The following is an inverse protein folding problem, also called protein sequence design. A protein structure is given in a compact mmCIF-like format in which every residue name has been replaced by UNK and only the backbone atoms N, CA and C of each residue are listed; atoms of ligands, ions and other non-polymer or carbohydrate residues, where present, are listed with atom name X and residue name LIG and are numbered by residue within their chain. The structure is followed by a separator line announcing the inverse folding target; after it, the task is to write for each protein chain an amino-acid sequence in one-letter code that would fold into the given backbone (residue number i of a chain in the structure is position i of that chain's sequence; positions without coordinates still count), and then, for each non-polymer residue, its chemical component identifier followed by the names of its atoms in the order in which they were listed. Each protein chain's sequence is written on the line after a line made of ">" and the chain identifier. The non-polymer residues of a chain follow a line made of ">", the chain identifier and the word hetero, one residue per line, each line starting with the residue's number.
data_IF_617355363355
#
_entry.id   IF_617355363355
#
_cell.length_a   1.000
_cell.length_b   1.000
_cell.length_c   1.000
_cell.angle_alpha   90.00
_cell.angle_beta   90.00
_cell.angle_gamma   90.00
#
_symmetry.space_group_name_H-M   'P 1'
#
loop_
_entity.id
_entity.type
_entity.pdbx_description
1 polymer ?
#
# COMPACT_ATOMS: atom_id res chain seq x y z
N UNK A 1 40.21 19.03 21.37
CA UNK A 1 39.36 17.95 21.64
C UNK A 1 38.30 17.80 20.22
N UNK A 2 38.71 16.97 19.73
CA UNK A 2 37.53 16.16 18.53
C UNK A 2 36.33 15.95 19.25
N UNK A 3 35.13 16.19 18.77
CA UNK A 3 34.05 16.03 18.58
C UNK A 3 33.56 15.06 18.35
N UNK A 4 33.38 13.85 19.18
CA UNK A 4 33.18 12.49 19.06
C UNK A 4 31.41 12.53 17.79
N UNK A 5 32.06 11.75 16.73
CA UNK A 5 31.12 11.43 15.84
C UNK A 5 29.56 11.20 16.02
N UNK A 6 28.76 12.48 15.39
CA UNK A 6 27.31 12.06 16.08
C UNK A 6 26.39 10.86 14.97
N UNK A 7 26.50 9.82 16.05
CA UNK A 7 25.83 8.69 15.85
C UNK A 7 24.25 8.98 15.32
N UNK A 8 24.28 8.73 13.90
CA UNK A 8 22.94 8.79 13.36
C UNK A 8 22.02 8.01 14.33
N UNK A 9 20.69 7.96 14.61
CA UNK A 9 19.85 7.64 15.71
C UNK A 9 18.43 7.63 15.65
N UNK A 10 17.45 6.41 15.20
CA UNK A 10 16.45 6.83 15.68
C UNK A 10 15.37 5.49 16.94
N UNK A 11 15.05 5.63 18.09
CA UNK A 11 15.11 5.38 19.23
C UNK A 11 13.45 5.36 20.02
N UNK A 12 12.97 4.68 20.39
CA UNK A 12 11.66 4.74 21.50
C UNK A 12 12.42 5.06 22.77
N UNK A 13 12.10 6.68 23.08
CA UNK A 13 12.28 7.12 24.54
C UNK A 13 11.12 6.88 24.93
N UNK A 14 10.89 5.69 26.33
CA UNK A 14 9.79 5.07 26.64
C UNK A 14 9.66 5.69 27.78
N UNK A 15 10.67 6.07 28.63
CA UNK A 15 10.68 7.21 29.91
C UNK A 15 9.91 8.40 29.90
N UNK A 16 9.63 8.65 28.40
CA UNK A 16 8.95 10.34 27.89
C UNK A 16 7.98 10.02 26.82
N UNK A 17 7.40 8.60 26.34
CA UNK A 17 6.58 8.59 25.73
C UNK A 17 6.79 9.07 24.51
N UNK A 18 7.96 9.60 23.56
CA UNK A 18 8.49 10.05 22.29
C UNK A 18 9.43 8.88 21.68
N UNK A 19 9.72 9.63 20.51
CA UNK A 19 10.87 9.27 19.36
C UNK A 19 11.78 9.73 19.98
N UNK A 20 13.29 9.82 19.96
CA UNK A 20 14.33 10.76 19.63
C UNK A 20 14.98 10.00 18.12
N UNK A 21 15.14 11.37 17.57
CA UNK A 21 16.00 11.18 16.36
C UNK A 21 17.73 12.34 16.79
N UNK A 22 18.81 11.23 16.89
CA UNK A 22 19.75 11.87 16.97
C UNK A 22 19.57 12.50 18.50
N UNK A 23 19.03 11.68 19.36
CA UNK A 23 19.02 12.10 20.90
C UNK A 23 17.83 13.18 20.71
N UNK A 24 17.72 13.93 19.96
CA UNK A 24 16.70 15.11 19.98
C UNK A 24 15.06 14.55 20.30
N UNK A 25 14.37 15.15 20.79
CA UNK A 25 12.68 14.61 20.58
C UNK A 25 12.12 14.70 19.07
N UNK A 26 11.20 13.83 18.89
CA UNK A 26 11.16 13.37 17.42
C UNK A 26 9.50 12.76 17.45
N UNK A 27 8.76 13.80 16.61
CA UNK A 27 7.46 13.29 16.42
C UNK A 27 7.34 12.92 14.70
N UNK A 28 6.78 11.81 14.00
CA UNK A 28 6.77 12.22 12.89
C UNK A 28 4.97 12.84 12.25
N UNK A 29 4.82 13.13 11.55
CA UNK A 29 3.55 13.76 10.56
C UNK A 29 4.05 12.99 9.10
N UNK A 30 3.30 11.83 8.98
CA UNK A 30 3.60 11.15 8.01
C UNK A 30 2.67 11.21 7.01
N UNK A 31 2.71 10.75 5.69
CA UNK A 31 1.53 10.04 4.56
C UNK A 31 1.92 9.25 3.97
N UNK A 32 0.51 8.16 3.28
CA UNK A 32 0.99 7.19 2.88
C UNK A 32 1.21 7.69 1.60
N UNK A 33 2.40 6.91 0.39
CA UNK A 33 2.16 7.19 -0.88
C UNK A 33 3.10 6.28 -1.65
N UNK A 34 2.15 4.96 -2.57
CA UNK A 34 2.58 3.86 -3.25
C UNK A 34 3.19 4.33 -4.94
N UNK A 35 4.72 4.11 -4.49
CA UNK A 35 5.84 4.43 -5.86
C UNK A 35 4.51 3.75 -6.92
N UNK A 36 4.15 2.94 -6.79
CA UNK A 36 3.70 1.48 -7.68
C UNK A 36 2.28 2.08 -8.05
N UNK A 37 1.90 2.91 -8.17
CA UNK A 37 0.44 3.72 -8.10
C UNK A 37 0.31 4.77 -8.66
N UNK A 38 2.23 5.14 -9.03
CA UNK A 38 2.39 6.83 -9.63
C UNK A 38 3.55 6.40 -10.37
N UNK A 39 2.90 6.98 -11.66
CA UNK A 39 4.29 6.93 -12.92
C UNK A 39 5.31 7.16 -11.88
N UNK A 40 6.87 6.98 -12.39
CA UNK A 40 8.42 7.29 -12.15
C UNK A 40 8.32 8.96 -12.22
N UNK A 41 7.88 9.56 -12.86
CA UNK A 41 8.33 11.13 -13.47
C UNK A 41 7.71 11.70 -12.61
N UNK A 42 6.61 11.39 -11.94
CA UNK A 42 5.92 12.09 -11.17
C UNK A 42 6.27 12.35 -9.30
N UNK A 43 7.24 11.32 -9.61
CA UNK A 43 6.98 10.76 -7.67
C UNK A 43 7.87 12.30 -7.21
N UNK A 44 8.74 12.55 -7.97
CA UNK A 44 9.34 14.30 -7.29
C UNK A 44 8.18 15.48 -6.85
N UNK A 45 7.46 15.26 -7.98
CA UNK A 45 6.49 16.68 -7.91
C UNK A 45 5.51 16.00 -6.37
N UNK A 46 4.66 14.61 -6.42
CA UNK A 46 3.88 14.48 -5.58
C UNK A 46 4.52 14.33 -4.21
N UNK A 47 6.37 13.72 -3.47
CA UNK A 47 6.55 14.26 -2.98
C UNK A 47 6.78 15.44 -2.47
N UNK A 48 7.62 15.94 -3.34
CA UNK A 48 7.74 17.93 -2.89
C UNK A 48 6.05 18.35 -2.54
N UNK A 49 5.09 18.28 -3.02
CA UNK A 49 3.76 18.67 -2.33
C UNK A 49 3.42 18.33 -1.19
N UNK A 50 3.79 16.70 -1.19
CA UNK A 50 3.87 16.63 0.60
C UNK A 50 4.50 17.01 1.25
N UNK A 51 5.68 17.09 1.28
CA UNK A 51 6.89 17.98 2.21
C UNK A 51 6.30 19.44 2.58
N UNK A 52 5.58 20.51 1.38
CA UNK A 52 5.14 21.30 1.36
C UNK A 52 3.44 21.36 2.43
N UNK A 53 2.96 20.47 2.80
CA UNK A 53 1.57 20.41 3.13
C UNK A 53 2.42 20.11 4.82
N UNK A 54 3.63 19.71 5.16
CA UNK A 54 4.15 20.63 6.55
C UNK A 54 4.48 18.94 6.74
N UNK A 55 4.73 17.93 6.11
CA UNK A 55 4.53 16.19 6.68
C UNK A 55 5.96 16.25 6.55
N UNK A 56 6.90 15.26 7.46
CA UNK A 56 8.37 15.36 7.69
C UNK A 56 8.95 13.86 7.35
N UNK A 57 7.78 12.08 7.10
CA UNK A 57 7.92 11.60 6.70
C UNK A 57 7.08 10.60 5.90
N UNK A 58 7.20 10.09 5.18
CA UNK A 58 6.60 9.34 4.11
C UNK A 58 6.43 7.57 4.58
N UNK A 59 4.86 7.34 4.63
CA UNK A 59 4.65 6.01 4.75
C UNK A 59 4.49 4.94 3.16
N UNK A 60 5.08 3.76 2.88
CA UNK A 60 4.92 3.29 1.75
C UNK A 60 5.11 1.60 1.74
N UNK A 61 4.15 1.33 0.72
CA UNK A 61 4.35 -0.23 1.11
C UNK A 61 5.28 -1.00 -0.15
N UNK A 62 6.43 -2.05 0.32
CA UNK A 62 6.79 -2.81 -1.01
C UNK A 62 6.22 -4.38 -1.10
N UNK A 63 4.84 -4.18 -2.78
CA UNK A 63 4.58 -5.07 -2.65
C UNK A 63 5.73 -6.16 -3.45
N UNK A 64 5.48 -7.73 -2.92
CA UNK A 64 6.70 -8.57 -3.12
C UNK A 64 6.43 -8.45 -4.75
N UNK A 65 4.87 -9.32 -5.15
CA UNK A 65 4.54 -9.53 -6.48
C UNK A 65 4.75 -8.45 -7.95
N UNK A 66 4.98 -7.24 -7.11
CA UNK A 66 5.63 -6.24 -8.23
C UNK A 66 7.18 -6.09 -8.23
N UNK A 67 8.04 -6.85 -7.83
CA UNK A 67 9.39 -7.07 -7.67
C UNK A 67 9.76 -8.72 -8.01
N UNK A 68 8.87 -9.68 -7.90
CA UNK A 68 9.21 -10.61 -8.11
C UNK A 68 7.83 -11.56 -8.88
N UNK A 69 8.04 -11.03 -10.26
CA UNK A 69 6.78 -11.76 -11.15
C UNK A 69 6.98 -12.89 -11.14
N UNK A 70 8.25 -13.90 -11.13
CA UNK A 70 7.66 -14.43 -11.56
C UNK A 70 9.15 -15.27 -10.47
N UNK A 71 8.74 -16.47 -9.51
CA UNK A 71 10.09 -17.00 -8.71
C UNK A 71 11.44 -16.68 -9.02
N UNK A 72 12.87 -16.09 -8.49
CA UNK A 72 13.44 -15.97 -8.91
C UNK A 72 13.99 -14.95 -9.82
N UNK A 73 12.70 -14.41 -10.23
CA UNK A 73 13.15 -13.21 -11.35
C UNK A 73 12.76 -12.21 -10.85
N UNK A 74 13.97 -11.07 -10.29
CA UNK A 74 13.14 -9.76 -9.76
C UNK A 74 13.82 -8.94 -10.50
N UNK A 75 12.73 -7.71 -10.46
CA UNK A 75 12.64 -6.43 -11.45
C UNK A 75 12.35 -4.95 -10.43
N UNK A 76 13.30 -3.99 -10.53
CA UNK A 76 13.95 -3.06 -9.60
C UNK A 76 14.21 -1.84 -10.62
N UNK A 77 13.59 -1.77 -12.09
CA UNK A 77 14.00 -0.79 -13.18
C UNK A 77 12.36 0.00 -13.66
N UNK A 78 12.86 1.18 -14.02
CA UNK A 78 11.78 1.74 -14.59
C UNK A 78 10.98 2.21 -12.83
N UNK A 79 9.48 2.32 -13.30
CA UNK A 79 8.28 2.28 -12.10
C UNK A 79 8.52 1.32 -10.95
N UNK A 80 9.40 0.42 -11.09
CA UNK A 80 9.78 -0.54 -9.75
C UNK A 80 10.73 -0.26 -9.45
N UNK A 81 11.19 1.11 -9.78
CA UNK A 81 13.05 1.29 -9.44
C UNK A 81 12.32 2.14 -7.53
N UNK A 82 12.52 0.71 -6.39
CA UNK A 82 12.40 1.56 -5.08
C UNK A 82 13.66 2.69 -4.68
N UNK A 83 14.82 2.16 -5.31
CA UNK A 83 15.92 2.96 -4.67
C UNK A 83 16.07 4.49 -5.78
N UNK A 84 15.67 4.40 -6.48
CA UNK A 84 15.27 5.91 -7.30
C UNK A 84 13.96 6.47 -6.51
N UNK A 85 13.23 5.93 -6.17
CA UNK A 85 12.05 6.18 -5.05
C UNK A 85 12.36 6.91 -3.43
N UNK A 86 13.08 6.05 -2.91
CA UNK A 86 14.25 6.44 -1.65
C UNK A 86 14.96 7.48 -1.31
N UNK A 87 15.76 7.63 -2.97
CA UNK A 87 16.38 8.97 -2.92
C UNK A 87 15.72 10.09 -3.75
N UNK A 88 14.45 9.72 -4.55
CA UNK A 88 13.78 11.54 -4.28
C UNK A 88 12.92 11.64 -2.97
N UNK A 89 12.44 10.59 -1.92
CA UNK A 89 12.19 10.88 -0.69
C UNK A 89 13.14 11.61 0.22
N UNK A 90 14.68 11.28 -0.09
CA UNK A 90 15.69 12.14 0.50
C UNK A 90 15.80 13.07 -0.06
N UNK A 91 16.28 13.58 -1.84
CA UNK A 91 16.21 15.09 -2.08
C UNK A 91 14.49 15.72 -1.43
N UNK A 92 13.55 15.26 -1.24
CA UNK A 92 12.19 15.96 -0.93
C UNK A 92 12.32 16.52 0.87
N UNK A 93 13.64 15.98 1.52
CA UNK A 93 13.81 16.06 2.81
C UNK A 93 12.67 15.37 3.61
N UNK A 94 12.80 14.38 3.25
CA UNK A 94 11.62 12.99 4.17
C UNK A 94 12.14 11.76 4.65
N UNK A 95 11.57 11.76 5.98
CA UNK A 95 12.18 10.43 6.13
C UNK A 95 10.98 9.04 5.97
N UNK A 96 11.20 8.42 6.36
CA UNK A 96 10.79 6.91 5.21
C UNK A 96 10.33 6.25 6.65
N UNK A 97 9.08 5.41 6.64
CA UNK A 97 8.56 4.45 7.29
C UNK A 97 8.24 3.39 6.38
N UNK A 98 8.76 2.01 6.09
CA UNK A 98 8.93 1.62 5.26
C UNK A 98 7.84 -0.25 5.74
N UNK A 99 7.10 -0.29 4.49
CA UNK A 99 6.63 -1.26 4.98
C UNK A 99 6.30 -2.28 3.93
N UNK A 100 7.50 -3.46 4.20
CA UNK A 100 8.41 -4.29 3.20
C UNK A 100 7.08 -5.52 3.08
N UNK A 101 5.90 -5.75 3.94
CA UNK A 101 5.51 -7.14 4.32
C UNK A 101 6.16 -7.73 5.11
N UNK A 102 6.05 -9.51 4.93
CA UNK A 102 5.01 -10.28 3.94
C UNK A 102 3.87 -10.14 4.13
N UNK A 103 3.40 -10.32 3.17
CA UNK A 103 2.19 -11.35 2.77
C UNK A 103 3.00 -11.66 1.45
N UNK A 104 3.76 -12.45 1.72
CA UNK A 104 3.86 -13.76 1.08
C UNK A 104 5.03 -14.85 1.10
N UNK A 105 6.30 -14.63 1.18
CA UNK A 105 6.95 -15.39 1.70
C UNK A 105 8.61 -15.02 2.06
N UNK A 106 9.34 -15.91 3.13
CA UNK A 106 10.78 -15.37 3.20
C UNK A 106 11.88 -15.55 2.33
N UNK A 107 12.20 -16.24 1.37
CA UNK A 107 12.82 -15.28 -0.05
C UNK A 107 13.32 -14.49 -0.51
N UNK A 108 11.72 -13.35 -0.38
CA UNK A 108 11.69 -12.05 -0.91
C UNK A 108 12.47 -11.65 -0.07
N UNK A 109 12.47 -11.17 1.37
CA UNK A 109 13.11 -11.00 2.26
C UNK A 109 14.83 -10.76 2.20
N UNK A 110 14.87 -12.22 2.02
CA UNK A 110 16.37 -12.29 1.77
C UNK A 110 16.77 -11.13 0.26
N UNK A 111 16.39 -10.81 -0.25
CA UNK A 111 16.85 -9.62 -1.33
C UNK A 111 16.04 -8.28 -1.24
N UNK A 112 14.97 -8.16 -0.63
CA UNK A 112 14.93 -6.96 -0.29
C UNK A 112 15.66 -6.27 0.82
N UNK A 113 15.68 -6.84 1.87
CA UNK A 113 16.18 -6.40 3.71
C UNK A 113 17.40 -5.90 2.95
N UNK A 114 18.68 -6.68 2.08
CA UNK A 114 19.77 -5.95 1.50
C UNK A 114 20.18 -5.47 1.21
N UNK A 115 19.07 -5.09 -0.41
CA UNK A 115 19.28 -4.02 -0.97
C UNK A 115 18.80 -2.24 -0.04
N UNK A 116 17.79 -2.48 1.15
CA UNK A 116 17.35 -1.39 1.97
C UNK A 116 18.20 -0.81 3.11
N UNK A 117 19.12 -2.14 3.12
CA UNK A 117 19.90 -2.36 4.83
C UNK A 117 21.02 -0.87 4.32
N UNK A 118 21.05 -0.19 3.05
CA UNK A 118 22.18 0.94 2.98
C UNK A 118 21.08 2.47 3.46
N UNK A 119 19.79 2.52 3.02
CA UNK A 119 18.79 3.18 3.00
C UNK A 119 18.86 3.39 4.72
N UNK A 120 19.32 2.54 5.68
CA UNK A 120 18.49 2.61 6.91
C UNK A 120 18.79 4.06 7.36
N UNK A 121 18.27 4.59 8.15
CA UNK A 121 19.22 5.97 9.04
C UNK A 121 20.27 5.79 9.53
N UNK A 122 20.38 4.75 10.14
CA UNK A 122 21.70 4.90 11.04
C UNK A 122 22.67 3.96 9.92
N UNK A 123 22.25 3.88 9.25
CA UNK A 123 23.64 3.64 8.26
C UNK A 123 24.00 4.84 6.73
N UNK A 124 23.32 5.97 7.18
CA UNK A 124 23.55 7.12 6.10
C UNK A 124 22.33 7.22 5.49
N UNK A 125 20.68 6.72 5.17
CA UNK A 125 19.94 6.66 4.36
C UNK A 125 18.64 7.52 5.13
N UNK A 126 17.32 7.24 4.65
CA UNK A 126 16.08 7.74 5.47
C UNK A 126 15.22 7.13 6.15
N UNK A 127 15.78 5.89 6.06
CA UNK A 127 14.65 5.28 6.63
C UNK A 127 14.37 4.95 8.15
N UNK A 128 13.61 5.67 8.98
CA UNK A 128 13.92 5.74 10.29
C UNK A 128 13.04 4.25 11.28
N UNK A 129 11.80 3.45 10.20
CA UNK A 129 11.76 2.18 10.62
C UNK A 129 10.98 1.65 9.70
N UNK A 130 10.38 0.40 9.98
CA UNK A 130 10.03 -0.67 8.94
C UNK A 130 9.07 -1.52 9.99
N UNK A 131 8.22 -1.72 8.98
CA UNK A 131 6.86 -3.14 9.56
C UNK A 131 7.28 -3.88 9.86
N UNK A 132 6.98 -4.74 10.28
CA UNK A 132 6.94 -6.42 10.33
C UNK A 132 5.53 -6.91 9.75
N UNK A 133 5.60 -7.87 8.81
CA UNK A 133 3.66 -8.00 8.46
C UNK A 133 2.94 -6.68 8.13
N UNK A 134 1.61 -7.11 8.24
CA UNK A 134 0.30 -6.73 8.40
C UNK A 134 -0.68 -6.86 8.90
N UNK A 135 -1.29 -6.53 10.21
CA UNK A 135 -2.84 -6.32 10.60
C UNK A 135 -2.73 -7.79 10.81
N UNK A 136 -1.75 -8.35 11.17
CA UNK A 136 -1.29 -9.83 11.27
C UNK A 136 -2.73 -10.30 12.41
N UNK A 137 -2.91 -9.71 13.08
CA UNK A 137 -4.17 -10.29 14.47
C UNK A 137 -5.47 -10.11 13.00
N UNK A 138 -5.94 -9.38 12.68
CA UNK A 138 -7.07 -9.97 11.37
C UNK A 138 -6.68 -11.07 10.58
N UNK A 139 -5.74 -11.68 10.76
CA UNK A 139 -5.52 -13.15 9.69
C UNK A 139 -6.05 -14.15 10.83
N UNK A 140 -6.87 -15.08 10.55
CA UNK A 140 -7.56 -16.38 11.41
C UNK A 140 -5.79 -17.43 11.67
N UNK A 141 -5.00 -17.01 11.22
CA UNK A 141 -4.29 -17.89 11.77
C UNK A 141 -3.45 -17.75 13.02
N UNK A 142 -3.12 -16.50 13.47
CA UNK A 142 -2.76 -16.06 14.74
C UNK A 142 -1.54 -16.76 15.54
N UNK A 143 -0.50 -17.16 14.03
CA UNK A 143 0.53 -17.79 14.31
C UNK A 143 1.89 -16.84 14.79
N UNK A 144 1.80 -17.08 15.95
CA UNK A 144 3.06 -16.18 17.04
C UNK A 144 4.48 -16.75 16.17
N UNK A 145 4.52 -18.12 16.32
CA UNK A 145 5.75 -18.52 15.91
C UNK A 145 6.45 -17.95 14.30
N UNK A 146 5.21 -18.02 13.46
CA UNK A 146 5.45 -17.19 12.00
C UNK A 146 6.10 -15.63 12.12
N UNK A 147 5.55 -14.91 12.99
CA UNK A 147 5.42 -13.05 13.53
C UNK A 147 7.45 -13.73 14.24
N UNK A 148 7.36 -14.43 15.15
CA UNK A 148 9.15 -14.37 15.61
C UNK A 148 9.90 -14.67 14.73
N UNK A 149 9.63 -15.58 13.77
CA UNK A 149 10.51 -15.80 12.63
C UNK A 149 10.76 -14.92 11.37
N UNK A 150 9.89 -13.95 10.94
CA UNK A 150 9.56 -12.74 10.84
C UNK A 150 11.09 -11.94 11.05
N UNK A 151 10.38 -11.84 12.52
CA UNK A 151 10.99 -10.76 12.90
C UNK A 151 12.61 -10.86 13.59
N UNK A 152 12.99 -12.53 13.82
CA UNK A 152 14.19 -12.85 13.48
C UNK A 152 14.84 -12.62 11.94
N UNK A 153 14.34 -12.66 11.35
CA UNK A 153 15.05 -12.72 9.68
C UNK A 153 15.28 -11.62 9.66
N UNK A 154 13.93 -10.47 9.98
CA UNK A 154 14.92 -8.59 9.81
C UNK A 154 15.66 -8.20 10.87
N UNK A 155 15.46 -8.50 11.94
CA UNK A 155 17.32 -8.65 12.81
C UNK A 155 18.59 -9.04 12.41
N UNK A 156 18.32 -10.10 11.51
CA UNK A 156 19.64 -11.04 11.20
C UNK A 156 20.02 -10.47 10.32
N UNK A 157 19.15 -9.48 9.12
CA UNK A 157 19.57 -8.85 7.94
C UNK A 157 19.83 -7.70 8.20
N UNK A 158 18.99 -6.88 9.23
CA UNK A 158 19.38 -5.33 9.15
C UNK A 158 20.08 -5.09 10.29
N UNK A 159 19.76 -6.01 11.27
CA UNK A 159 20.64 -5.44 12.72
C UNK A 159 19.69 -4.91 14.02
N UNK A 160 20.26 -4.96 14.79
CA UNK A 160 19.06 -4.43 16.03
C UNK A 160 18.71 -2.82 16.49
N UNK A 161 19.51 -1.87 15.59
CA UNK A 161 19.29 -0.87 15.58
C UNK A 161 18.10 -0.22 14.97
N UNK A 162 17.59 -0.94 13.72
CA UNK A 162 16.00 -0.45 13.64
C UNK A 162 15.16 -1.12 14.05
N UNK A 163 14.35 0.67 14.11
CA UNK A 163 13.13 0.36 14.88
C UNK A 163 12.03 -0.57 14.13
N UNK A 164 11.86 -1.97 14.52
CA UNK A 164 10.81 -2.38 13.86
C UNK A 164 9.39 -2.20 15.06
N UNK A 165 8.40 -2.68 13.87
CA UNK A 165 7.33 -2.34 14.84
C UNK A 165 5.90 -2.79 13.87
N UNK A 166 5.06 -3.19 14.06
CA UNK A 166 3.61 -3.72 14.15
C UNK A 166 2.38 -3.28 13.79
N UNK A 167 1.60 -2.70 12.93
CA UNK A 167 0.56 -2.29 13.35
C UNK A 167 -1.07 -3.50 13.08
N UNK A 168 -1.65 -3.27 13.76
CA UNK A 168 -3.03 -3.79 14.18
C UNK A 168 -4.51 -2.58 13.97
N UNK A 169 -5.76 -3.33 13.63
CA UNK A 169 -6.89 -2.52 14.49
C UNK A 169 -7.11 -3.33 15.94
N UNK A 170 -7.86 -2.38 16.66
CA UNK A 170 -8.01 -2.86 18.44
C UNK A 170 -8.52 -3.93 18.30
N UNK A 171 -9.19 -5.17 17.49
CA UNK A 171 -9.18 -6.42 17.83
C UNK A 171 -8.34 -6.98 17.18
N UNK A 172 -7.04 -6.71 16.23
CA UNK A 172 -6.39 -7.41 15.32
C UNK A 172 -4.89 -7.63 16.89
N UNK A 173 -4.65 -6.64 18.06
CA UNK A 173 -3.88 -6.61 18.70
C UNK A 173 -3.59 -7.54 19.55
N UNK A 174 -4.36 -8.58 20.42
CA UNK A 174 -4.18 -10.00 20.72
C UNK A 174 -2.93 -10.42 19.84
N UNK A 175 -3.54 -10.94 18.13
CA UNK A 175 -2.60 -11.62 17.57
C UNK A 175 -1.66 -11.22 16.83
N UNK A 176 -1.36 -9.92 16.21
CA UNK A 176 -1.01 -9.41 15.71
C UNK A 176 0.73 -8.12 16.23
N UNK A 177 0.35 -8.19 17.79
CA UNK A 177 1.48 -7.90 18.56
C UNK A 177 2.39 -8.89 19.15
N UNK A 178 3.99 -8.54 18.86
CA UNK A 178 4.97 -9.21 19.14
C UNK A 178 6.30 -8.78 20.41
N UNK A 179 6.36 -9.29 21.58
CA UNK A 179 7.35 -8.90 22.21
C UNK A 179 8.57 -8.68 21.83
N UNK A 180 9.25 -7.47 21.12
CA UNK A 180 10.58 -6.95 20.72
C UNK A 180 10.42 -6.20 19.49
N UNK A 181 8.85 -6.38 19.11
CA UNK A 181 8.60 -5.07 18.17
C UNK A 181 7.81 -4.39 18.66
N UNK A 182 7.77 -2.41 18.37
CA UNK A 182 6.92 -1.63 18.77
C UNK A 182 5.55 -1.89 18.39
N UNK A 183 4.65 -1.64 18.77
CA UNK A 183 2.95 -2.09 18.64
C UNK A 183 2.61 -1.22 18.46
N UNK A 184 2.20 -0.85 16.91
CA UNK A 184 1.04 0.35 17.05
C UNK A 184 -0.06 0.20 16.62
N UNK A 185 -0.68 1.14 16.38
CA UNK A 185 -2.55 1.18 15.81
C UNK A 185 -2.97 1.35 14.80
N UNK A 186 -3.88 1.12 14.08
CA UNK A 186 -4.81 2.30 13.06
C UNK A 186 -6.00 2.42 13.53
N UNK A 187 -6.46 3.13 12.88
CA UNK A 187 -8.00 3.92 12.76
C UNK A 187 -8.35 4.91 12.14
N UNK A 188 -9.81 5.35 12.01
CA UNK A 188 -10.46 6.59 10.94
C UNK A 188 -10.94 7.71 11.79
N UNK A 189 -11.34 8.46 11.31
CA UNK A 189 -12.13 9.62 12.09
C UNK A 189 -13.04 9.23 12.37
N UNK A 190 -13.86 8.55 12.19
CA UNK A 190 -15.04 7.86 12.88
C UNK A 190 -14.83 7.00 14.53
N UNK A 191 -13.65 6.21 14.79
CA UNK A 191 -13.65 5.71 15.65
C UNK A 191 -13.10 6.75 17.30
N UNK A 192 -12.90 5.64 18.53
CA UNK A 192 -13.11 6.34 19.47
C UNK A 192 -11.66 6.20 19.65
N UNK A 193 -10.91 7.14 19.17
CA UNK A 193 -9.35 7.87 19.14
C UNK A 193 -9.06 7.29 21.01
N UNK A 194 -10.11 7.77 22.26
CA UNK A 194 -9.28 7.57 23.42
C UNK A 194 -9.62 6.43 23.92
N UNK A 195 -10.36 5.55 23.45
CA UNK A 195 -10.41 4.05 23.89
C UNK A 195 -9.06 3.04 22.97
N UNK A 196 -9.08 3.29 21.90
CA UNK A 196 -8.20 2.94 21.27
C UNK A 196 -6.54 3.48 21.53
N UNK A 197 -6.11 4.17 21.82
CA UNK A 197 -4.67 4.53 22.09
C UNK A 197 -5.24 4.17 24.01
N UNK A 198 -5.83 4.33 24.68
CA UNK A 198 -6.03 3.14 26.10
C UNK A 198 -6.14 1.76 25.84
N UNK A 199 -6.23 1.06 24.45
CA UNK A 199 -6.21 -0.36 24.45
C UNK A 199 -5.03 -0.53 24.15
N UNK A 200 -4.17 0.39 23.24
CA UNK A 200 -2.92 0.30 22.85
C UNK A 200 -2.11 0.19 24.19
N UNK A 201 -1.77 1.08 24.97
CA UNK A 201 -1.02 1.32 26.34
C UNK A 201 -1.15 0.31 27.08
N UNK A 202 -2.48 -1.30 27.29
CA UNK A 202 -2.04 -2.21 27.34
C UNK A 202 -0.98 -3.14 26.53
N UNK A 203 -0.55 -3.12 25.70
CA UNK A 203 0.51 -3.49 24.61
C UNK A 203 1.65 -2.79 24.83
N UNK A 204 1.89 -1.65 24.89
CA UNK A 204 3.13 -0.50 24.55
C UNK A 204 2.63 0.59 26.02
N UNK A 205 2.78 -0.12 27.16
CA UNK A 205 2.76 0.89 28.68
C UNK A 205 3.20 2.27 28.41
N UNK A 206 4.19 2.03 27.86
CA UNK A 206 4.97 3.48 27.70
C UNK A 206 6.13 3.21 26.25
N UNK A 207 6.30 4.58 25.64
CA UNK A 207 6.14 5.02 24.00
C UNK A 207 5.44 5.89 23.53
N UNK A 208 5.87 6.84 22.62
CA UNK A 208 5.13 7.53 21.70
C UNK A 208 3.82 6.58 21.16
N UNK A 209 2.70 6.99 21.38
CA UNK A 209 0.96 6.74 20.76
C UNK A 209 1.20 7.35 19.39
N UNK A 210 1.17 6.14 18.47
CA UNK A 210 0.89 5.84 16.82
C UNK A 210 -0.15 5.40 16.35
N UNK A 211 -0.61 6.06 15.94
CA UNK A 211 -1.42 5.76 14.37
C UNK A 211 -1.15 5.66 12.98
N UNK A 212 -0.83 4.36 12.67
CA UNK A 212 0.11 4.23 11.44
C UNK A 212 -0.72 4.41 10.30
N UNK A 213 -2.32 4.20 10.23
CA UNK A 213 -3.08 4.39 9.17
C UNK A 213 -4.27 4.94 10.10
N UNK A 214 -4.18 6.80 9.34
CA UNK A 214 -5.20 7.06 9.94
C UNK A 214 -5.94 7.61 8.69
N UNK A 215 -7.15 6.64 8.61
CA UNK A 215 -8.02 6.93 6.68
C UNK A 215 -8.70 8.46 6.44
N UNK A 216 -7.80 9.14 6.15
CA UNK A 216 -8.16 10.29 5.34
C UNK A 216 -9.22 10.13 4.23
N UNK A 217 -10.14 8.95 4.03
CA UNK A 217 -11.06 8.32 2.75
C UNK A 217 -11.54 7.35 3.11
N UNK A 218 -11.38 6.46 1.86
CA UNK A 218 -11.73 4.93 1.67
C UNK A 218 -11.81 4.32 0.56
N UNK A 219 -11.60 3.38 0.18
CA UNK A 219 -11.40 2.85 -1.01
C UNK A 219 -12.66 2.10 -1.92
N UNK A 220 -12.67 2.12 -3.63
CA UNK A 220 -13.79 2.20 -4.29
C UNK A 220 -14.05 0.71 -4.34
N UNK A 221 -15.32 0.48 -4.83
CA UNK A 221 -15.49 -1.06 -5.50
C UNK A 221 -16.43 -0.59 -6.66
N UNK A 222 -16.29 -1.41 -8.14
CA UNK A 222 -17.58 -1.63 -8.43
C UNK A 222 -18.59 -1.60 -8.72
N UNK A 223 -19.53 -1.06 -9.22
CA UNK A 223 -20.51 -0.56 -8.67
C UNK A 223 -21.73 0.10 -7.38
N UNK A 224 -20.51 0.47 -6.35
CA UNK A 224 -20.79 1.28 -5.63
C UNK A 224 -20.33 2.65 -5.50
N UNK A 225 -21.28 3.52 -4.56
CA UNK A 225 -21.03 5.15 -4.99
C UNK A 225 -19.43 5.35 -4.46
N UNK A 226 -19.11 6.41 -4.94
CA UNK A 226 -17.43 6.92 -4.54
C UNK A 226 -17.10 7.32 -2.90
N UNK A 227 -16.47 6.42 -1.86
CA UNK A 227 -16.34 7.05 -1.01
C UNK A 227 -15.43 8.01 -0.53
N UNK A 228 -16.36 9.02 0.41
CA UNK A 228 -15.89 10.11 1.10
C UNK A 228 -15.50 10.28 2.24
N UNK A 229 -14.56 11.57 3.09
CA UNK A 229 -14.57 11.68 4.29
C UNK A 229 -14.60 13.07 3.94
N UNK A 230 -15.77 13.56 5.08
CA UNK A 230 -15.51 15.00 5.52
C UNK A 230 -14.28 15.80 5.87
N UNK A 231 -13.91 16.74 5.38
CA UNK A 231 -12.74 17.15 5.84
C UNK A 231 -12.68 17.97 7.56
N UNK A 232 -13.86 18.39 7.87
CA UNK A 232 -13.80 18.27 8.77
C UNK A 232 -13.71 17.58 10.21
N UNK A 233 -13.82 16.11 10.18
CA UNK A 233 -13.64 15.15 10.43
C UNK A 233 -12.31 14.62 10.32
N UNK A 234 -11.77 14.59 9.73
CA UNK A 234 -10.18 14.27 9.04
C UNK A 234 -9.60 15.44 10.04
N UNK A 235 -9.36 16.69 9.77
CA UNK A 235 -8.89 17.93 10.24
C UNK A 235 -8.81 17.63 12.19
N UNK A 236 -10.12 17.30 12.24
CA UNK A 236 -10.32 17.54 14.09
C UNK A 236 -9.77 15.71 14.82
N UNK A 237 -9.30 14.86 14.23
CA UNK A 237 -9.26 13.88 14.39
C UNK A 237 -7.85 13.83 14.61
N UNK A 238 -6.86 14.66 13.26
CA UNK A 238 -5.42 14.87 13.56
C UNK A 238 -5.13 15.82 14.16
N UNK A 239 -5.83 16.80 14.15
CA UNK A 239 -5.46 17.90 15.73
C UNK A 239 -5.64 17.07 17.02
N UNK A 240 -6.31 16.56 17.17
CA UNK A 240 -6.62 15.70 19.02
C UNK A 240 -5.70 14.43 18.96
N UNK A 241 -4.76 14.11 17.83
CA UNK A 241 -3.60 12.94 17.89
C UNK A 241 -2.40 14.07 18.13
N UNK A 242 -2.51 15.17 17.30
CA UNK A 242 -1.02 15.87 17.43
C UNK A 242 -1.13 16.45 18.76
N UNK A 243 -2.46 16.88 18.97
CA UNK A 243 -2.29 18.22 20.46
C UNK A 243 -1.94 16.34 21.90
N UNK A 244 -2.20 15.32 21.59
CA UNK A 244 -1.20 14.04 22.32
C UNK A 244 -0.08 13.68 22.46
N UNK A 245 0.89 14.81 21.10
CA UNK A 245 1.91 14.25 21.31
C UNK A 245 2.40 13.09 20.12
N UNK A 246 0.75 12.20 19.79
CA UNK A 246 1.22 11.52 18.96
C UNK A 246 1.82 11.38 17.21
N UNK A 247 2.57 9.98 17.03
CA UNK A 247 2.76 10.04 15.83
C UNK A 247 1.62 9.94 14.61
N UNK A 248 1.52 10.26 13.43
CA UNK A 248 0.69 10.11 12.78
C UNK A 248 1.00 9.43 11.34
N UNK A 249 0.33 8.55 10.47
CA UNK A 249 0.37 8.45 9.41
C UNK A 249 -0.67 8.45 8.34
N UNK A 250 -0.98 9.56 7.82
CA UNK A 250 -2.17 9.65 6.67
C UNK A 250 -2.29 8.58 6.01
N UNK A 251 -3.43 7.59 5.65
CA UNK A 251 -3.84 6.76 4.71
C UNK A 251 -4.75 6.65 4.18
N UNK A 252 -5.41 7.24 2.52
CA UNK A 252 -3.56 7.48 2.06
C UNK A 252 -3.83 9.53 1.74
N UNK A 253 -2.43 10.11 1.71
CA UNK A 253 -1.88 11.40 1.49
C UNK A 253 -2.20 11.27 0.08
N UNK A 254 -2.22 10.61 -0.70
CA UNK A 254 -2.26 10.28 -2.54
C UNK A 254 -1.99 8.61 -2.48
N UNK A 255 -3.30 8.66 -3.42
CA UNK A 255 -3.71 7.22 -3.68
C UNK A 255 -3.33 6.83 -4.92
N UNK A 256 -3.55 6.99 -5.76
CA UNK A 256 -2.90 7.16 -7.13
C UNK A 256 -3.99 6.41 -8.02
N UNK A 257 -3.09 5.42 -8.82
CA UNK A 257 -3.96 4.09 -9.90
C UNK A 257 -3.87 2.86 -9.84
N UNK A 258 -4.73 2.28 -9.54
CA UNK A 258 -4.48 0.76 -9.67
C UNK A 258 -4.05 0.52 -11.34
N UNK A 259 -2.76 0.74 -12.13
CA UNK A 259 -2.71 0.13 -13.61
C UNK A 259 -2.78 -1.31 -13.49
N UNK A 260 -3.18 -1.40 -15.04
CA UNK A 260 -3.24 -2.56 -15.66
C UNK A 260 -4.14 -3.77 -14.67
N UNK A 261 -3.49 -4.71 -14.09
CA UNK A 261 -4.31 -5.78 -13.48
C UNK A 261 -4.10 -6.01 -11.57
N UNK A 262 -3.25 -4.50 -11.15
CA UNK A 262 -2.83 -4.30 -9.93
C UNK A 262 -3.99 -3.88 -8.68
N UNK A 263 -5.22 -4.06 -9.25
CA UNK A 263 -6.45 -3.72 -8.40
C UNK A 263 -6.31 -4.77 -7.30
N UNK A 264 -6.74 -5.23 -6.24
CA UNK A 264 -7.15 -5.88 -4.84
C UNK A 264 -8.29 -6.19 -5.31
N UNK A 265 -9.29 -7.09 -4.16
CA UNK A 265 -10.60 -7.38 -4.10
C UNK A 265 -10.91 -7.35 -3.04
N UNK A 266 -11.67 -7.36 -2.04
CA UNK A 266 -11.92 -7.64 -0.86
C UNK A 266 -13.18 -8.56 -1.08
N UNK A 267 -12.97 -9.79 0.41
CA UNK A 267 -14.31 -10.95 0.22
C UNK A 267 -15.06 -10.44 1.71
N UNK A 268 -15.77 -10.16 1.35
CA UNK A 268 -17.36 -9.69 2.29
C UNK A 268 -18.58 -10.35 2.22
N UNK A 269 -18.72 -11.75 1.97
CA UNK A 269 -19.90 -12.50 1.44
C UNK A 269 -19.93 -12.50 0.22
N UNK A 270 -19.32 -11.34 -0.31
CA UNK A 270 -19.55 -11.70 -2.01
C UNK A 270 -18.23 -10.99 -2.66
N UNK A 271 -17.57 -11.55 -3.60
CA UNK A 271 -15.96 -10.66 -4.18
C UNK A 271 -16.60 -9.53 -4.11
N UNK A 272 -15.39 -8.60 -3.84
CA UNK A 272 -15.80 -6.99 -4.62
C UNK A 272 -14.52 -6.42 -4.62
N UNK A 273 -14.32 -6.37 -6.36
CA UNK A 273 -12.84 -5.85 -6.56
C UNK A 273 -13.28 -4.51 -6.96
N UNK A 274 -12.03 -3.96 -6.33
CA UNK A 274 -11.42 -2.52 -5.91
C UNK A 274 -11.31 -1.97 -7.76
N UNK A 275 -11.78 -0.24 -7.77
CA UNK A 275 -11.44 0.02 -9.08
C UNK A 275 -10.41 0.48 -9.34
N UNK A 276 -10.03 0.61 -10.69
CA UNK A 276 -8.99 1.19 -11.19
C UNK A 276 -8.25 2.50 -10.86
N UNK A 277 -9.26 3.42 -10.41
CA UNK A 277 -9.03 4.54 -9.61
C UNK A 277 -8.10 4.28 -8.13
N UNK A 278 -7.47 5.02 -7.66
CA UNK A 278 -7.07 5.03 -6.37
C UNK A 278 -7.19 6.20 -5.36
N UNK A 279 -7.96 7.20 -6.55
CA UNK A 279 -7.90 8.38 -5.65
C UNK A 279 -8.01 8.38 -4.34
N UNK A 280 -9.27 7.54 -3.51
CA UNK A 280 -9.00 7.34 -2.37
C UNK A 280 -10.16 8.94 -1.20
N UNK A 281 -10.37 9.57 -2.29
CA UNK A 281 -10.76 10.85 -1.52
C UNK A 281 -9.64 11.54 -0.69
N UNK A 282 -8.10 11.55 -0.85
CA UNK A 282 -6.96 11.84 -0.34
C UNK A 282 -7.11 12.73 -0.66
N UNK A 283 -5.99 13.76 0.46
CA UNK A 283 -5.73 15.36 0.10
C UNK A 283 -4.93 15.25 -1.17
N UNK A 284 -4.51 14.52 -1.65
CA UNK A 284 -3.80 14.90 -3.21
C UNK A 284 -4.64 14.02 -3.94
N UNK A 285 -5.44 14.51 -5.24
CA UNK A 285 -6.13 14.07 -6.09
C UNK A 285 -5.31 12.49 -6.92
N UNK A 286 -6.03 11.49 -7.64
CA UNK A 286 -5.04 10.83 -8.01
C UNK A 286 -4.29 11.49 -9.37
N UNK A 287 -5.07 12.30 -9.87
CA UNK A 287 -4.33 13.36 -10.93
C UNK A 287 -2.44 14.04 -10.07
N UNK A 288 -2.30 13.63 -8.67
CA UNK A 288 -1.54 14.70 -8.17
C UNK A 288 -2.23 16.39 -7.72
N UNK A 289 -3.73 16.66 -7.52
CA UNK A 289 -4.05 18.00 -7.50
C UNK A 289 -4.05 17.99 -6.34
N UNK A 290 -3.81 19.32 -5.79
CA UNK A 290 -4.26 19.29 -4.27
C UNK A 290 -5.38 19.56 -3.58
N UNK A 291 -6.31 19.04 -3.28
CA UNK A 291 -7.31 19.43 -2.81
C UNK A 291 -7.69 20.55 -1.85
N UNK A 292 -9.08 20.75 -1.92
CA UNK A 292 -9.40 21.45 -0.07
C UNK A 292 -9.50 20.85 0.78
N UNK A 293 -8.86 19.67 0.98
CA UNK A 293 -8.52 18.67 2.06
C UNK A 293 -7.30 18.83 2.45
N UNK A 294 -6.32 19.12 1.15
CA UNK A 294 -4.41 19.06 1.42
C UNK A 294 -4.89 20.26 2.11
N UNK A 295 -5.36 21.51 1.88
CA UNK A 295 -5.21 22.85 2.23
C UNK A 295 -5.40 22.56 3.82
N UNK A 296 -6.35 22.36 4.06
CA UNK A 296 -7.07 22.22 5.66
C UNK A 296 -6.21 21.36 6.69
N UNK A 297 -5.80 20.36 5.87
CA UNK A 297 -4.75 19.11 6.94
C UNK A 297 -3.23 20.16 6.99
N UNK A 298 -2.62 20.76 6.03
CA UNK A 298 -1.36 21.50 6.17
C UNK A 298 -2.16 22.80 7.29
N UNK A 299 -3.29 23.59 7.35
CA UNK A 299 -3.21 24.44 8.23
C UNK A 299 -3.08 23.66 9.60
N UNK A 300 -4.03 22.47 9.75
CA UNK A 300 -4.13 21.48 10.86
C UNK A 300 -2.26 21.63 11.36
N UNK A 301 -1.45 20.69 10.47
CA UNK A 301 -0.26 20.86 11.15
C UNK A 301 0.21 21.66 11.32
N UNK A 302 0.74 23.08 10.58
CA UNK A 302 1.16 24.51 10.97
C UNK A 302 0.86 24.65 12.22
N UNK A 303 -0.31 24.30 12.96
CA UNK A 303 -0.33 24.47 14.50
C UNK A 303 0.53 23.69 15.37
N UNK A 304 1.44 22.66 14.57
CA UNK A 304 2.49 22.19 15.54
C UNK A 304 3.62 22.09 15.35
N UNK A 305 3.80 22.26 13.78
CA UNK A 305 4.98 22.50 13.53
C UNK A 305 5.49 23.00 12.27
N UNK A 306 6.38 23.57 11.76
CA UNK A 306 7.08 24.37 10.56
C UNK A 306 6.55 23.66 9.26
N UNK A 307 5.92 24.50 9.03
CA UNK A 307 5.66 24.09 7.29
C UNK A 307 6.91 24.43 6.56
N UNK A 308 7.27 24.19 5.33
CA UNK A 308 8.33 24.10 4.91
C UNK A 308 8.15 25.43 3.92
N UNK A 309 8.90 26.48 3.64
CA UNK A 309 8.55 27.93 2.65
C UNK A 309 8.71 27.13 1.51
N UNK A 310 7.97 27.49 0.26
CA UNK A 310 8.00 27.94 -0.99
C UNK A 310 6.99 27.30 -1.49
N UNK A 311 7.04 27.83 -3.42
CA UNK A 311 5.61 27.78 -3.76
C UNK A 311 4.86 25.99 -4.15
N UNK A 312 3.94 26.02 -3.51
CA UNK A 312 3.56 24.73 -3.83
C UNK A 312 3.35 24.47 -5.76
N UNK A 313 3.83 23.32 -5.70
CA UNK A 313 3.21 23.25 -7.47
C UNK A 313 1.88 23.01 -7.97
N UNK A 314 1.51 23.42 -9.01
CA UNK A 314 0.35 23.60 -9.15
C UNK A 314 -0.53 22.45 -9.98
N UNK A 315 -1.61 22.13 -9.75
CA UNK A 315 -2.07 20.97 -10.36
C UNK A 315 -1.69 21.01 -12.29
N UNK A 316 -1.39 19.94 -12.36
CA UNK A 316 -1.01 19.34 -14.01
C UNK A 316 -1.67 19.97 -14.87
N UNK A 317 -1.08 20.52 -16.15
CA UNK A 317 -1.83 20.62 -16.90
C UNK A 317 -2.78 19.80 -17.51
N UNK A 318 -3.89 19.98 -17.55
CA UNK A 318 -5.08 18.94 -18.68
C UNK A 318 -5.36 19.51 -19.53
N UNK A 319 -5.41 18.52 -20.19
CA UNK A 319 -6.04 18.46 -22.08
C UNK A 319 -7.12 17.85 -22.27
N UNK A 320 -7.76 18.39 -22.68
CA UNK A 320 -9.42 17.32 -23.38
C UNK A 320 -8.93 17.23 -24.86
N UNK A 321 -8.86 15.26 -25.01
CA UNK A 321 -8.21 15.38 -26.76
C UNK A 321 -9.34 15.64 -27.57
N UNK A 322 -10.60 15.51 -27.23
CA UNK A 322 -11.82 15.75 -27.67
C UNK A 322 -12.40 14.08 -28.32
N UNK A 323 -13.21 13.73 -29.33
CA UNK A 323 -13.58 12.24 -29.67
C UNK A 323 -12.02 11.45 -30.32
N UNK A 324 -12.06 10.40 -30.38
CA UNK A 324 -11.22 9.55 -30.98
C UNK A 324 -11.80 8.52 -31.98
N UNK A 325 -11.69 8.63 -32.83
CA UNK A 325 -12.65 7.71 -33.48
C UNK A 325 -11.67 6.16 -33.53
N UNK A 326 -12.27 5.04 -33.40
CA UNK A 326 -11.83 3.59 -33.13
C UNK A 326 -12.43 3.03 -34.19
N UNK A 327 -11.60 2.16 -35.24
CA UNK A 327 -11.82 1.49 -36.52
C UNK A 327 -11.98 -0.30 -35.86
N UNK A 328 -12.46 -1.13 -35.82
CA UNK A 328 -12.69 -2.40 -35.18
C UNK A 328 -11.45 -3.34 -36.36
N UNK A 329 -10.70 -3.77 -35.73
CA UNK A 329 -9.44 -4.37 -36.25
C UNK A 329 -9.55 -5.54 -36.68
N UNK A 330 -10.26 -6.42 -35.67
CA UNK A 330 -11.18 -7.58 -35.55
C UNK A 330 -11.55 -8.32 -34.47
N UNK A 331 -11.71 -9.40 -34.41
CA UNK A 331 -12.38 -10.01 -33.11
C UNK A 331 -11.21 -11.00 -32.34
N UNK A 332 -11.64 -10.62 -30.82
CA UNK A 332 -10.32 -11.53 -30.00
C UNK A 332 -9.82 -12.80 -30.39
N UNK A 333 -10.75 -13.95 -31.07
CA UNK A 333 -10.50 -15.15 -31.65
C UNK A 333 -9.92 -14.79 -33.02
N UNK A 334 -9.81 -13.98 -33.78
CA UNK A 334 -8.93 -14.07 -34.70
C UNK A 334 -7.45 -13.40 -34.40
N UNK A 335 -7.00 -12.94 -33.46
CA UNK A 335 -5.97 -13.36 -32.34
C UNK A 335 -5.02 -13.98 -32.01
N UNK A 336 -5.52 -15.22 -31.63
CA UNK A 336 -5.43 -16.18 -30.96
C UNK A 336 -3.91 -16.96 -31.20
N UNK A 337 -3.85 -16.56 -32.80
CA UNK A 337 -1.61 -17.39 -32.83
C UNK A 337 -1.10 -15.98 -32.40
N UNK A 338 -1.33 -14.81 -32.17
CA UNK A 338 -0.69 -14.40 -31.50
C UNK A 338 -0.24 -13.50 -30.57
N UNK A 339 -1.85 -14.11 -29.53
CA UNK A 339 -2.03 -13.66 -28.00
C UNK A 339 -1.18 -15.61 -27.46
N UNK A 340 -1.72 -16.29 -27.86
CA UNK A 340 -1.42 -17.72 -27.73
C UNK A 340 -0.39 -18.47 -28.61
N UNK A 341 1.02 -17.54 -28.51
CA UNK A 341 1.97 -18.17 -29.52
C UNK A 341 2.38 -19.57 -29.73
N UNK A 342 2.17 -20.26 -28.51
CA UNK A 342 2.75 -21.37 -28.42
C UNK A 342 1.01 -22.33 -28.26
N UNK A 343 0.09 -22.44 -28.56
CA UNK A 343 -1.12 -22.65 -28.45
C UNK A 343 -1.91 -23.39 -27.08
N UNK A 344 -2.45 -23.95 -27.69
CA UNK A 344 -3.60 -24.42 -26.07
C UNK A 344 -2.95 -25.48 -24.97
N UNK A 345 -3.19 -25.58 -23.91
CA UNK A 345 -3.19 -26.50 -23.57
C UNK A 345 -4.13 -27.25 -23.52
N UNK A 346 -4.27 -28.70 -23.91
CA UNK A 346 -5.05 -29.77 -23.53
C UNK A 346 -5.12 -30.26 -22.31
N UNK A 347 -6.11 -30.49 -21.29
CA UNK A 347 -6.99 -30.72 -20.54
C UNK A 347 -8.13 -31.41 -20.63
N UNK A 348 -8.69 -32.66 -19.71
CA UNK A 348 -9.69 -33.51 -19.29
C UNK A 348 -10.92 -32.48 -18.70
N UNK A 349 -10.14 -31.53 -17.89
CA UNK A 349 -10.76 -30.72 -16.71
C UNK A 349 -10.40 -29.32 -17.13
N UNK A 350 -11.15 -27.95 -16.91
CA UNK A 350 -10.82 -26.61 -16.89
C UNK A 350 -9.24 -26.85 -15.60
N UNK A 351 -8.15 -26.29 -16.53
CA UNK A 351 -7.64 -25.50 -15.01
C UNK A 351 -7.23 -24.31 -14.86
N UNK A 352 -6.64 -23.60 -13.35
CA UNK A 352 -7.13 -22.85 -12.69
C UNK A 352 -5.99 -21.79 -13.79
N UNK A 353 -5.85 -20.71 -13.54
CA UNK A 353 -4.83 -19.77 -14.17
C UNK A 353 -3.34 -19.97 -13.68
N UNK A 354 -3.47 -20.05 -12.24
CA UNK A 354 -1.94 -20.61 -11.47
C UNK A 354 -1.50 -21.48 -12.27
N UNK A 355 -2.41 -22.82 -12.62
CA UNK A 355 -1.73 -24.30 -13.25
C UNK A 355 -1.18 -24.11 -14.62
N UNK A 356 -1.81 -23.36 -15.02
CA UNK A 356 -1.08 -22.50 -16.40
C UNK A 356 -0.37 -21.66 -16.56
N UNK A 357 0.65 -21.08 -15.31
CA UNK A 357 1.07 -20.11 -15.39
C UNK A 357 0.98 -19.00 -15.73
N UNK A 358 -0.43 -18.46 -15.75
CA UNK A 358 -1.00 -17.09 -15.97
C UNK A 358 -1.53 -16.50 -15.08
N UNK A 359 -0.63 -15.25 -14.24
CA UNK A 359 -1.04 -14.90 -13.04
C UNK A 359 -2.16 -13.13 -13.27
N UNK A 360 -2.21 -13.11 -14.44
CA UNK A 360 -3.36 -11.56 -14.48
C UNK A 360 -3.94 -11.76 -15.79
N UNK A 361 -4.97 -11.27 -16.22
CA UNK A 361 -5.62 -10.62 -17.61
C UNK A 361 -7.13 -12.16 -17.69
N UNK A 362 -6.67 -12.56 -19.35
CA UNK A 362 -7.53 -13.06 -19.75
C UNK A 362 -7.47 -14.91 -20.00
N UNK A 363 -8.26 -15.75 -19.76
CA UNK A 363 -7.88 -16.93 -19.83
C UNK A 363 -9.13 -17.77 -21.08
N UNK A 364 -8.86 -18.14 -21.91
CA UNK A 364 -9.76 -19.14 -23.03
C UNK A 364 -9.77 -20.41 -22.85
N UNK A 365 -10.94 -20.61 -22.21
CA UNK A 365 -11.44 -22.57 -21.92
C UNK A 365 -12.67 -22.20 -23.40
N UNK A 366 -11.66 -23.33 -23.44
CA UNK A 366 -12.72 -24.00 -25.59
C UNK A 366 -12.85 -25.36 -25.32
N UNK A 367 -14.44 -26.07 -25.30
CA UNK A 367 -14.86 -27.41 -25.63
C UNK A 367 -15.59 -27.24 -27.02
N UNK A 368 -15.77 -28.12 -27.56
CA UNK A 368 -17.47 -28.60 -27.74
C UNK A 368 -18.12 -29.51 -27.29
N UNK A 369 -19.31 -29.40 -27.96
CA UNK A 369 -20.89 -29.83 -27.40
C UNK A 369 -20.74 -31.12 -27.89
N UNK A 370 -20.73 -32.47 -26.79
CA UNK A 370 -21.01 -33.52 -27.53
C UNK A 370 -21.95 -34.01 -28.17
N UNK A 371 -23.00 -33.17 -28.47
CA UNK A 371 -24.55 -33.46 -28.44
C UNK A 371 -24.87 -32.16 -29.44
N UNK A 372 -25.63 -32.02 -30.36
CA UNK A 372 -26.24 -30.91 -31.23
C UNK A 372 -27.80 -30.63 -29.92
N UNK A 373 -27.88 -28.97 -29.81
CA UNK A 373 -28.58 -28.46 -29.03
C UNK A 373 -29.34 -27.57 -29.79
N UNK A 374 -30.99 -27.63 -29.77
CA UNK A 374 -31.85 -27.22 -30.22
C UNK A 374 -32.67 -26.33 -29.95
N UNK A 375 -32.78 -26.64 -28.12
CA UNK A 375 -33.63 -26.07 -27.73
C UNK A 375 -32.93 -24.87 -26.14
N UNK A 376 -33.03 -23.81 -25.85
CA UNK A 376 -32.15 -23.03 -24.78
C UNK A 376 -31.60 -24.29 -23.93
N UNK A 377 -30.31 -24.37 -23.17
CA UNK A 377 -29.92 -25.67 -22.37
C UNK A 377 -29.48 -24.83 -21.29
N UNK A 378 -29.70 -24.99 -20.22
CA UNK A 378 -29.12 -24.15 -19.18
C UNK A 378 -27.08 -24.90 -18.95
N UNK A 379 -26.69 -24.03 -19.50
CA UNK A 379 -25.15 -24.00 -18.91
C UNK A 379 -25.04 -23.00 -17.62
N UNK A 380 -24.50 -24.02 -16.45
CA UNK A 380 -23.79 -23.83 -15.28
C UNK A 380 -22.67 -24.14 -14.80
N UNK A 381 -21.55 -23.35 -13.81
CA UNK A 381 -20.59 -24.22 -13.36
C UNK A 381 -20.96 -24.19 -11.98
N UNK A 382 -20.93 -25.28 -11.23
CA UNK A 382 -21.55 -25.47 -9.97
C UNK A 382 -20.24 -24.85 -8.66
N UNK A 383 -20.63 -24.67 -7.70
CA UNK A 383 -20.09 -24.12 -6.19
C UNK A 383 -19.25 -22.66 -6.72
N UNK A 384 -20.40 -21.93 -7.42
CA UNK A 384 -19.46 -20.58 -7.95
C UNK A 384 -17.87 -20.36 -8.58
N UNK A 385 -18.06 -21.78 -9.11
CA UNK A 385 -16.86 -22.10 -10.10
C UNK A 385 -15.86 -20.94 -10.81
N UNK A 386 -16.59 -20.32 -11.14
CA UNK A 386 -16.18 -19.28 -12.24
C UNK A 386 -15.43 -17.76 -11.64
N UNK A 387 -14.17 -17.79 -11.42
CA UNK A 387 -13.56 -16.71 -10.52
C UNK A 387 -12.84 -15.91 -11.48
N UNK A 388 -12.97 -14.67 -12.11
CA UNK A 388 -14.55 -14.12 -11.50
C UNK A 388 -15.32 -13.67 -12.29
N UNK A 389 -15.25 -13.38 -14.11
CA UNK A 389 -16.25 -13.68 -15.02
C UNK A 389 -15.74 -14.45 -16.29
N UNK A 390 -16.73 -14.80 -16.78
CA UNK A 390 -16.91 -15.32 -18.23
C UNK A 390 -17.63 -14.87 -19.13
N UNK A 391 -17.05 -15.02 -20.35
CA UNK A 391 -17.91 -14.16 -21.36
C UNK A 391 -18.01 -15.42 -22.27
N UNK A 392 -19.42 -16.07 -22.32
CA UNK A 392 -19.53 -17.29 -22.99
C UNK A 392 -20.23 -16.83 -24.34
N UNK A 393 -19.25 -18.06 -25.34
CA UNK A 393 -20.04 -18.00 -26.95
C UNK A 393 -19.86 -19.22 -27.31
N UNK A 394 -20.79 -19.63 -28.67
CA UNK A 394 -21.34 -20.80 -28.82
C UNK A 394 -21.49 -20.53 -30.58
N UNK A 395 -20.20 -21.14 -31.14
CA UNK A 395 -19.69 -21.13 -32.43
C UNK A 395 -19.89 -19.68 -32.85
N UNK A 396 -19.21 -18.77 -32.07
CA UNK A 396 -18.90 -17.43 -32.56
C UNK A 396 -19.72 -16.62 -32.23
N UNK A 397 -20.95 -16.67 -31.38
CA UNK A 397 -22.34 -15.97 -31.12
C UNK A 397 -22.19 -15.75 -29.56
N UNK A 398 -21.82 -14.46 -29.27
CA UNK A 398 -22.46 -14.29 -28.04
C UNK A 398 -23.73 -15.00 -27.31
N UNK A 399 -23.72 -15.87 -26.47
CA UNK A 399 -25.26 -16.24 -25.93
C UNK A 399 -25.02 -15.49 -24.07
#
# INVERSE_FOLDING_TARGET
>A
LLLQADTRSFVVDRDHDRFLLDGVPFRYVSGSLHYFRVPRVLWADRLYKMRLSGLNAIQFYVPWNYHEPEPGVYNFNGSRDLIAFLNEAAKANMFVILRPGPYICAEWDMVLLPKIHPWLYHNGGNIISIQVENEYGSYKACDVIYLRHLAGLFRALLGDQILLFTTDGPEGLKCGSLKGLYTTVDFGPADNMTKIFALLRKYEPHGPLVNSEYYTGWLDYWGQNHSTRGIPAVTRGLEKMLKLGASVNMYMFHGGTNFGYWNGADEKGRFLPITTSYDYDAPISEAGDPTPKFFALRNSISKFQEIPLGPLPPPSPKMMLGPLTLNLDGDLLAFLDFLCPHGPIRSILPMTFEAVKQDHGFMLYRTYLTQTIFEPTLFWVPNNGVHDRAYVMVDGVRT
#
